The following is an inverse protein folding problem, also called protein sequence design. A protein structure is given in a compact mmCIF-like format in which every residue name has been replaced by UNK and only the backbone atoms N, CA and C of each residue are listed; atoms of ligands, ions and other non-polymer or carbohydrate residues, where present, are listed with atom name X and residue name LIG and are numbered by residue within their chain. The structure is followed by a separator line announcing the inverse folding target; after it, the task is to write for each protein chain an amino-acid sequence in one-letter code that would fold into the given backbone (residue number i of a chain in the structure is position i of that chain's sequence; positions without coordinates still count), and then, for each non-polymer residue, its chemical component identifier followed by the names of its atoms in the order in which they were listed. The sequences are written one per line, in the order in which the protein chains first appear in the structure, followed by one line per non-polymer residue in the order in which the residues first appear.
data_IF_622710334688
#
_entry.id   IF_622710334688
#
_cell.length_a   1.000
_cell.length_b   1.000
_cell.length_c   1.000
_cell.angle_alpha   90.00
_cell.angle_beta   90.00
_cell.angle_gamma   90.00
#
_symmetry.space_group_name_H-M   'P 1'
#
loop_
_entity.id
_entity.type
_entity.pdbx_description
1 polymer ?
#
# COMPACT_ATOMS: atom_id res chain seq x y z
N UNK A 1 -2.35 -1.49 -7.68
CA UNK A 1 -1.04 -0.16 -7.08
C UNK A 1 0.48 -0.73 -7.44
N UNK A 2 0.78 -1.55 -7.17
CA UNK A 2 1.78 -1.90 -7.23
C UNK A 2 2.73 -1.86 -8.70
N UNK A 3 1.88 -1.87 -9.88
CA UNK A 3 2.41 -1.54 -11.41
C UNK A 3 2.76 0.02 -11.71
N UNK A 4 1.83 0.62 -11.05
CA UNK A 4 1.53 2.26 -10.97
C UNK A 4 3.28 2.74 -10.29
N UNK A 5 3.31 1.99 -9.16
CA UNK A 5 4.64 2.27 -8.25
C UNK A 5 5.68 2.11 -8.76
N UNK A 6 5.92 0.86 -9.32
CA UNK A 6 7.01 0.43 -10.29
C UNK A 6 7.33 1.06 -11.30
N UNK A 7 6.10 1.55 -12.18
CA UNK A 7 6.68 2.52 -13.73
C UNK A 7 6.53 3.67 -13.61
N UNK A 8 6.86 4.67 -11.74
CA UNK A 8 7.05 5.44 -11.48
C UNK A 8 8.71 5.54 -10.63
N UNK A 9 9.42 3.64 -10.87
CA UNK A 9 10.23 3.63 -10.33
C UNK A 9 10.71 3.13 -8.33
N UNK A 10 9.63 3.33 -7.82
CA UNK A 10 9.77 2.94 -6.80
C UNK A 10 9.99 1.13 -6.91
N UNK A 11 10.66 0.86 -5.58
CA UNK A 11 10.91 -0.38 -5.23
C UNK A 11 9.68 -0.65 -4.47
N UNK A 12 9.22 -2.07 -4.70
CA UNK A 12 7.21 -2.44 -4.58
C UNK A 12 7.64 -3.01 -3.75
N UNK A 13 7.54 -3.53 -2.49
CA UNK A 13 7.05 -4.73 -1.54
C UNK A 13 5.57 -4.35 -1.26
N UNK A 14 4.77 -5.49 -1.69
CA UNK A 14 3.31 -5.83 -1.87
C UNK A 14 3.26 -6.48 -0.54
N UNK A 15 1.60 -6.51 0.18
CA UNK A 15 1.61 -7.80 1.43
C UNK A 15 0.12 -8.27 0.84
N UNK A 16 -0.17 -9.30 1.34
CA UNK A 16 -1.28 -9.66 1.27
C UNK A 16 -1.67 -10.86 1.71
N UNK A 17 -2.93 -11.42 2.23
CA UNK A 17 -2.97 -12.53 2.89
C UNK A 17 -3.55 -13.88 2.09
N UNK A 18 -3.38 -13.95 1.15
CA UNK A 18 -3.11 -14.99 0.50
C UNK A 18 -1.90 -15.43 -0.56
N UNK A 19 -1.30 -16.55 -0.18
CA UNK A 19 -0.10 -16.80 -1.45
C UNK A 19 -0.90 -16.14 -2.82
N UNK A 20 -1.70 -16.98 -3.68
CA UNK A 20 -2.82 -16.47 -4.61
C UNK A 20 -2.75 -14.97 -4.93
N UNK A 21 -2.87 -13.99 -3.80
CA UNK A 21 -2.88 -13.00 -4.38
C UNK A 21 -1.18 -12.04 -4.22
N UNK A 22 -0.32 -12.78 -3.82
CA UNK A 22 1.30 -12.41 -3.80
C UNK A 22 1.58 -12.77 -4.91
N UNK A 23 1.25 -13.90 -5.51
CA UNK A 23 1.77 -14.43 -6.95
C UNK A 23 0.97 -13.50 -8.08
N UNK A 24 0.10 -13.05 -7.88
CA UNK A 24 -0.71 -11.88 -8.93
C UNK A 24 0.46 -10.74 -8.43
N UNK A 25 0.37 -10.10 -7.32
CA UNK A 25 1.52 -9.15 -6.97
C UNK A 25 2.70 -9.27 -7.62
N UNK A 26 3.49 -10.17 -7.81
CA UNK A 26 5.31 -10.96 -8.28
C UNK A 26 4.75 -10.61 -10.06
N UNK A 27 4.08 -10.88 -10.53
CA UNK A 27 3.40 -11.41 -11.98
C UNK A 27 3.18 -9.65 -12.13
N UNK A 28 2.39 -8.76 -11.24
CA UNK A 28 2.75 -7.37 -11.86
C UNK A 28 3.53 -6.69 -11.20
N UNK A 29 4.48 -6.79 -10.99
CA UNK A 29 6.05 -6.63 -10.93
C UNK A 29 6.62 -5.81 -9.46
N UNK A 30 5.89 -5.99 -8.30
CA UNK A 30 6.26 -6.43 -7.02
C UNK A 30 7.62 -7.37 -6.88
N UNK A 31 8.60 -6.37 -6.25
CA UNK A 31 10.18 -6.96 -6.23
C UNK A 31 10.07 -7.67 -4.73
N UNK A 32 9.49 -7.79 -4.02
CA UNK A 32 9.25 -8.34 -2.51
C UNK A 32 7.67 -8.12 -2.30
N UNK A 33 7.69 -9.56 -1.66
CA UNK A 33 6.30 -10.20 -1.45
C UNK A 33 6.33 -10.76 0.11
N UNK A 34 5.21 -10.28 1.25
CA UNK A 34 5.29 -10.46 2.60
C UNK A 34 3.30 -10.96 2.56
N UNK A 35 3.28 -12.48 2.96
CA UNK A 35 2.21 -12.77 3.48
C UNK A 35 1.74 -12.03 4.90
N UNK A 36 0.40 -11.94 4.91
CA UNK A 36 0.30 -11.64 5.98
C UNK A 36 -1.13 -12.35 6.42
N UNK A 37 -1.07 -13.37 8.08
CA UNK A 37 -2.12 -13.92 8.49
C UNK A 37 -3.71 -12.62 8.69
N UNK A 38 -4.44 -13.52 8.27
CA UNK A 38 -5.95 -12.81 8.42
C UNK A 38 -6.64 -12.28 10.12
N UNK A 39 -5.97 -13.44 11.15
CA UNK A 39 -6.23 -12.98 12.05
C UNK A 39 -5.14 -12.53 12.95
N UNK A 40 -5.20 -11.37 13.23
CA UNK A 40 -3.63 -10.72 13.74
C UNK A 40 -3.93 -11.18 16.03
N UNK A 41 -2.78 -11.56 15.88
CA UNK A 41 -2.37 -11.30 17.66
C UNK A 41 -0.88 -10.42 18.07
N UNK A 42 -0.33 -10.72 18.74
CA UNK A 42 0.77 -10.15 19.30
C UNK A 42 2.07 -10.85 18.50
N UNK A 43 2.10 -12.31 18.66
CA UNK A 43 2.76 -13.07 17.79
C UNK A 43 2.90 -12.27 16.52
N UNK A 44 2.16 -12.77 15.86
CA UNK A 44 1.79 -12.59 14.19
C UNK A 44 2.28 -11.15 14.31
N UNK A 45 2.36 -10.00 14.92
CA UNK A 45 2.03 -8.77 14.90
C UNK A 45 3.64 -8.61 14.60
N UNK A 46 4.34 -9.77 15.73
CA UNK A 46 5.57 -9.50 15.70
C UNK A 46 6.45 -10.04 14.48
N UNK A 47 5.56 -11.17 14.19
CA UNK A 47 6.54 -11.69 12.78
C UNK A 47 5.97 -11.08 11.59
N UNK A 48 5.13 -10.41 11.24
CA UNK A 48 5.00 -9.21 9.93
C UNK A 48 6.30 -8.18 10.21
N UNK A 49 6.20 -8.01 11.54
CA UNK A 49 7.45 -6.78 11.80
C UNK A 49 8.63 -7.39 11.02
N UNK A 50 9.11 -8.52 11.67
CA UNK A 50 10.64 -8.86 11.09
C UNK A 50 10.44 -9.25 9.78
N UNK A 51 9.31 -9.96 9.28
CA UNK A 51 9.09 -10.34 7.66
C UNK A 51 9.67 -8.96 6.65
N UNK A 52 8.55 -7.72 7.28
CA UNK A 52 8.83 -7.09 6.40
C UNK A 52 10.57 -5.71 6.72
N UNK A 53 10.85 -6.21 7.77
CA UNK A 53 12.12 -5.78 7.87
C UNK A 53 13.55 -6.40 7.30
N UNK A 54 13.14 -7.87 6.97
CA UNK A 54 13.95 -8.80 6.64
C UNK A 54 13.96 -8.36 4.68
N UNK A 55 12.54 -8.07 4.42
CA UNK A 55 12.82 -7.80 3.22
C UNK A 55 12.99 -6.23 2.97
N UNK A 56 13.08 -5.43 3.85
CA UNK A 56 13.33 -3.92 3.39
C UNK A 56 14.51 -3.91 5.10
N UNK A 57 15.65 -4.03 5.11
CA UNK A 57 16.24 -4.24 6.15
C UNK A 57 17.01 -2.35 6.60
N UNK A 58 17.06 -1.74 5.76
CA UNK A 58 17.02 -0.39 5.64
C UNK A 58 15.75 0.24 6.47
N UNK A 59 14.98 -0.16 6.14
CA UNK A 59 13.63 0.16 6.79
C UNK A 59 12.34 0.59 5.10
N UNK A 60 11.27 0.94 5.09
CA UNK A 60 10.31 1.56 4.35
C UNK A 60 9.98 2.81 4.15
N UNK A 61 10.50 3.80 3.10
CA UNK A 61 10.37 4.78 3.24
C UNK A 61 8.97 5.24 3.04
N UNK A 62 8.13 4.73 2.57
CA UNK A 62 6.76 5.24 2.00
C UNK A 62 5.84 3.39 2.50
N UNK A 63 4.98 3.73 3.68
CA UNK A 63 3.94 2.97 3.94
C UNK A 63 2.65 3.56 3.20
N UNK A 64 2.01 2.71 2.30
CA UNK A 64 0.52 2.47 1.63
C UNK A 64 -0.81 2.08 2.22
N UNK A 65 -1.15 2.35 3.71
CA UNK A 65 -1.59 0.92 4.00
C UNK A 65 -3.34 1.80 3.68
N UNK A 66 -4.74 0.75 3.09
CA UNK A 66 -5.52 0.74 3.13
C UNK A 66 -6.24 -0.32 4.13
N UNK A 67 -5.49 -1.13 5.12
CA UNK A 67 -5.80 -2.05 5.52
C UNK A 67 -6.02 -1.78 7.42
N UNK A 68 -5.39 -0.63 7.59
CA UNK A 68 -5.71 -0.66 8.83
C UNK A 68 -5.47 -1.53 10.39
N UNK A 69 -6.18 -1.06 11.06
CA UNK A 69 -6.00 -2.66 12.46
C UNK A 69 -5.61 -2.68 12.96
N UNK A 70 -4.91 -3.89 13.43
CA UNK A 70 -3.75 -4.63 13.94
C UNK A 70 -2.71 -4.76 13.61
N UNK A 71 -2.80 -4.43 11.59
CA UNK A 71 -1.37 -4.27 10.81
C UNK A 71 -0.85 -3.06 10.74
N UNK A 72 -1.12 -2.30 11.41
CA UNK A 72 -0.83 -0.80 10.91
C UNK A 72 0.53 -0.54 11.98
N UNK A 73 0.67 -1.14 13.62
CA UNK A 73 1.43 -0.91 14.14
C UNK A 73 2.84 -1.46 14.00
N UNK A 74 2.75 -3.40 13.17
CA UNK A 74 3.25 -3.74 12.55
C UNK A 74 4.51 -3.23 11.61
N UNK A 75 3.18 -2.90 10.36
CA UNK A 75 4.55 -2.08 9.30
C UNK A 75 4.85 -0.77 9.91
N UNK A 76 4.48 0.27 10.66
CA UNK A 76 4.90 1.73 11.35
C UNK A 76 6.64 1.15 11.87
N UNK A 77 6.39 -0.19 12.65
CA UNK A 77 7.92 -0.81 13.05
C UNK A 77 9.18 -0.93 11.82
N UNK A 78 8.15 -1.02 10.44
CA UNK A 78 9.34 -1.76 9.76
C UNK A 78 9.71 -0.39 8.89
N UNK A 79 9.21 0.77 9.50
CA UNK A 79 9.42 2.16 8.77
C UNK A 79 10.58 2.65 8.85
N UNK A 80 11.33 3.09 7.69
CA UNK A 80 12.70 3.84 7.53
C UNK A 80 12.38 5.25 8.30
N UNK A 81 14.18 5.57 8.71
CA UNK A 81 13.93 7.36 8.91
C UNK A 81 13.46 8.16 8.10
N UNK A 82 12.30 9.00 8.46
CA UNK A 82 12.33 9.85 7.48
C UNK A 82 10.67 9.64 6.66
N UNK A 83 10.46 8.52 6.77
CA UNK A 83 9.44 7.66 5.99
C UNK A 83 8.33 8.20 6.17
N UNK A 84 7.29 8.32 5.38
CA UNK A 84 5.83 8.54 5.21
C UNK A 84 4.93 7.29 5.61
N UNK A 85 4.14 7.42 6.59
CA UNK A 85 3.22 5.97 6.70
C UNK A 85 1.76 6.66 5.85
N UNK A 86 1.09 6.44 5.31
CA UNK A 86 0.16 6.60 4.32
C UNK A 86 -0.64 6.37 5.01
N UNK A 87 -1.88 7.13 5.94
CA UNK A 87 -3.33 6.40 6.09
C UNK A 87 -4.40 6.53 4.87
N UNK A 88 -4.74 5.56 4.21
CA UNK A 88 -5.97 5.72 3.09
C UNK A 88 -6.96 4.59 3.64
N UNK A 89 -6.97 3.98 4.46
CA UNK A 89 -8.86 3.67 4.68
C UNK A 89 -8.13 2.41 5.92
N UNK A 90 -9.16 1.85 6.00
CA UNK A 90 -9.52 0.78 7.44
C UNK A 90 -10.57 -0.04 7.43
N UNK A 91 -9.70 -0.98 6.54
CA UNK A 91 -10.57 -2.08 5.87
C UNK A 91 -10.70 -3.14 7.35
N UNK A 92 -9.52 -3.20 7.96
CA UNK A 92 -9.50 -4.09 8.87
C UNK A 92 -10.00 -3.06 10.31
N UNK A 93 -10.47 -1.86 10.79
CA UNK A 93 -10.49 -1.41 11.71
C UNK A 93 -9.69 -0.10 11.26
N UNK A 94 -10.06 0.87 12.41
CA UNK A 94 -9.35 1.71 12.95
C UNK A 94 -7.87 1.77 13.72
N UNK A 95 -6.96 1.59 13.13
CA UNK A 95 -5.74 1.38 13.86
C UNK A 95 -5.27 2.01 15.29
N UNK A 96 -5.38 1.50 16.42
CA UNK A 96 -4.36 2.11 17.64
C UNK A 96 -2.93 2.75 16.82
N UNK A 97 -2.67 3.43 17.07
CA UNK A 97 -0.83 4.07 16.94
C UNK A 97 -0.39 4.15 17.73
N UNK A 98 0.43 3.14 18.13
CA UNK A 98 1.87 4.33 19.18
C UNK A 98 2.52 5.12 18.97
N UNK A 99 2.07 6.43 19.32
CA UNK A 99 2.74 7.97 18.35
C UNK A 99 4.40 7.73 19.05
N UNK A 100 4.89 6.87 20.01
CA UNK A 100 6.14 7.48 20.49
C UNK A 100 6.89 6.69 19.62
N UNK A 101 6.61 5.89 18.14
CA UNK A 101 6.79 5.15 17.15
C UNK A 101 7.54 6.76 16.47
N UNK A 102 6.52 7.14 16.55
CA UNK A 102 7.09 8.18 15.63
C UNK A 102 8.24 9.26 15.69
N UNK A 103 8.53 9.31 16.99
CA UNK A 103 9.92 9.75 17.60
C UNK A 103 10.99 8.90 17.44
N UNK A 104 11.03 7.78 17.94
CA UNK A 104 12.05 6.86 17.55
C UNK A 104 12.41 6.38 16.33
N UNK A 105 11.62 6.50 15.88
CA UNK A 105 12.10 6.47 13.62
C UNK A 105 11.91 7.47 13.37
N UNK A 106 11.80 8.91 13.33
CA UNK A 106 12.19 10.16 12.70
C UNK A 106 11.01 10.29 11.88
N UNK A 107 9.68 10.11 11.74
CA UNK A 107 8.81 9.62 10.56
C UNK A 107 7.47 10.18 10.43
N UNK A 108 6.78 10.13 9.80
CA UNK A 108 5.78 11.07 9.76
C UNK A 108 4.19 10.06 9.71
N UNK A 109 3.35 10.45 9.98
CA UNK A 109 1.85 9.36 9.53
C UNK A 109 1.33 10.33 9.12
N UNK A 110 0.78 10.78 7.59
CA UNK A 110 -0.14 11.31 6.65
C UNK A 110 -1.11 11.03 6.48
N UNK A 111 -2.60 11.51 6.82
CA UNK A 111 -3.73 11.59 5.84
C UNK A 111 -3.92 11.31 4.78
N UNK A 112 -4.37 10.66 4.01
CA UNK A 112 -4.89 10.93 2.15
C UNK A 112 -6.25 10.98 1.53
N UNK A 113 -7.01 11.69 2.07
CA UNK A 113 -8.20 11.70 1.58
C UNK A 113 -8.73 12.07 0.21
N UNK A 114 -8.76 11.44 -0.35
CA UNK A 114 -8.57 11.45 -1.72
C UNK A 114 -10.01 11.66 -2.29
N UNK A 115 -11.11 11.57 -2.01
CA UNK A 115 -12.14 12.15 -2.26
C UNK A 115 -12.92 13.44 -1.63
N UNK A 116 -11.91 14.43 -0.70
CA UNK A 116 -11.89 15.39 -0.40
C UNK A 116 -10.97 16.14 -1.23
N UNK A 117 -9.66 15.88 -1.71
CA UNK A 117 -8.94 15.94 -2.57
C UNK A 117 -9.74 16.39 -3.90
N UNK A 118 -9.76 15.56 -4.32
CA UNK A 118 -10.56 15.81 -5.97
C UNK A 118 -11.52 16.97 -6.08
N UNK A 119 -12.36 17.32 -4.77
CA UNK A 119 -13.31 18.44 -4.64
C UNK A 119 -12.48 19.61 -4.69
N UNK A 120 -11.69 19.75 -3.47
CA UNK A 120 -10.29 21.11 -3.50
C UNK A 120 -9.58 20.93 -4.49
N UNK A 121 -9.11 20.41 -4.93
CA UNK A 121 -8.03 20.46 -6.23
C UNK A 121 -8.10 19.76 -7.43
N UNK A 122 -9.77 20.24 -8.32
CA UNK A 122 -9.68 19.62 -8.94
C UNK A 122 -8.67 19.60 -10.09
N UNK A 123 -8.60 20.58 -10.68
CA UNK A 123 -7.34 20.60 -11.58
C UNK A 123 -5.70 19.80 -11.56
N UNK A 124 -5.73 19.78 -10.25
CA UNK A 124 -4.24 18.87 -9.76
C UNK A 124 -4.85 17.32 -9.86
N UNK A 125 -6.13 17.35 -9.03
CA UNK A 125 -7.00 15.66 -9.77
C UNK A 125 -7.43 15.24 -11.28
N UNK A 126 -7.25 16.02 -12.13
CA UNK A 126 -8.02 16.07 -13.39
C UNK A 126 -6.13 15.62 -14.00
N UNK A 127 -5.36 16.48 -13.44
CA UNK A 127 -3.31 15.91 -14.33
C UNK A 127 -3.29 14.74 -13.55
N UNK A 128 -3.52 14.62 -12.54
CA UNK A 128 -3.09 13.10 -11.70
C UNK A 128 -3.55 12.32 -12.74
N UNK A 129 -5.32 11.97 -13.39
CA UNK A 129 -5.50 11.36 -14.09
C UNK A 129 -5.16 11.08 -15.73
N UNK A 130 -4.57 12.05 -15.89
CA UNK A 130 -4.36 12.79 -17.53
C UNK A 130 -2.81 11.65 -17.34
N UNK A 131 -1.81 11.87 -16.15
CA UNK A 131 -0.58 11.22 -16.10
C UNK A 131 -0.73 9.95 -15.92
N UNK A 132 -1.63 9.05 -15.26
CA UNK A 132 -1.58 7.89 -14.93
C UNK A 132 -2.57 7.32 -17.00
N UNK A 133 -3.50 7.99 -17.12
CA UNK A 133 -3.69 7.21 -18.46
C UNK A 133 -2.75 7.77 -19.46
N UNK A 134 -1.71 8.78 -19.24
CA UNK A 134 -0.65 8.77 -20.31
C UNK A 134 0.48 7.71 -20.40
N UNK A 135 0.76 7.46 -18.74
CA UNK A 135 1.58 6.13 -18.67
C UNK A 135 1.13 4.57 -18.85
N UNK A 136 -0.41 4.32 -18.84
CA UNK A 136 -0.70 3.06 -20.16
C UNK A 136 -0.75 3.50 -21.23
N UNK A 137 -0.96 4.91 -21.93
CA UNK A 137 -1.37 4.58 -23.29
C UNK A 137 0.43 4.55 -23.73
N UNK A 138 1.36 4.97 -23.28
CA UNK A 138 2.86 4.85 -23.33
C UNK A 138 3.65 3.62 -23.00
N UNK A 139 2.62 2.40 -22.29
CA UNK A 139 3.00 1.26 -22.38
C UNK A 139 3.72 0.83 -20.84
N UNK A 140 4.03 1.99 -20.19
CA UNK A 140 4.71 1.84 -18.90
C UNK A 140 4.22 0.62 -17.85
N UNK A 141 2.29 0.62 -17.90
CA UNK A 141 1.98 -0.30 -17.27
C UNK A 141 0.48 -0.96 -17.83
N UNK A 142 0.15 -1.78 -17.92
CA UNK A 142 -1.21 -2.50 -17.92
C UNK A 142 -2.29 -2.69 -17.04
N UNK A 143 -3.29 -1.92 -16.94
CA UNK A 143 -4.37 -2.45 -15.36
C UNK A 143 -4.84 -4.21 -15.78
N UNK A 144 -4.91 -4.54 -14.71
CA UNK A 144 -5.16 -6.43 -14.56
C UNK A 144 -6.61 -6.30 -14.62
N UNK A 145 -7.17 -7.42 -15.76
CA UNK A 145 -8.43 -6.79 -15.85
C UNK A 145 -8.67 -8.68 -15.36
N UNK A 146 -9.32 -8.65 -14.49
CA UNK A 146 -9.41 -10.49 -14.03
C UNK A 146 -10.56 -10.89 -14.27
N UNK A 147 -11.98 -9.98 -14.56
CA UNK A 147 -12.59 -10.76 -14.96
C UNK A 147 -13.61 -9.93 -16.01
N UNK A 148 -14.34 -10.06 -16.60
CA UNK A 148 -15.49 -9.55 -17.47
C UNK A 148 -16.69 -9.99 -17.38
N UNK A 149 -17.75 -9.12 -16.98
CA UNK A 149 -19.11 -9.09 -17.31
C UNK A 149 -19.69 -9.20 -18.27
N UNK A 150 -20.80 -9.41 -18.69
CA UNK A 150 -22.10 -8.76 -19.54
C UNK A 150 -22.84 -7.69 -18.85
N UNK A 151 -23.40 -6.80 -19.39
CA UNK A 151 -23.96 -5.56 -18.66
C UNK A 151 -24.86 -5.55 -17.98
N UNK A 152 -25.74 -7.22 -18.60
CA UNK A 152 -26.61 -7.44 -17.92
C UNK A 152 -26.98 -8.42 -16.42
N UNK A 153 -25.69 -9.02 -16.52
CA UNK A 153 -24.71 -9.54 -15.21
C UNK A 153 -24.30 -8.99 -14.07
N UNK A 154 -24.59 -7.25 -14.31
CA UNK A 154 -23.99 -6.54 -13.54
C UNK A 154 -24.92 -5.97 -12.08
N UNK A 155 -25.80 -6.81 -11.85
CA UNK A 155 -27.14 -6.50 -10.47
C UNK A 155 -26.22 -7.27 -9.24
#
# INVERSE_FOLDING_TARGET
MCIRDRAMGAKVIATASSEEKLEICKQEGADEVVLYPRDMDKDKQKELSNNLKAVAPNGIDVIYDIVGGDYAEPSLRAIARNGRYLVIGFTAGIPKMPLNLTLLKECQIVGVFWGQFQGLEPEVNKQNFDDCFKMVTDGKFKPLVSHTYKIEDSV
#
